data_IF_277939074595
#
_entry.id   IF_277939074595
#
_cell.length_a   1.000
_cell.length_b   1.000
_cell.length_c   1.000
_cell.angle_alpha   90.00
_cell.angle_beta   90.00
_cell.angle_gamma   90.00
#
_symmetry.space_group_name_H-M   'P 1'
#
loop_
_entity.id
_entity.type
_entity.pdbx_description
1 polymer ?
#
# COMPACT_ATOMS: atom_id res chain seq x y z
N UNK A 1 1.91 -25.39 9.31
CA UNK A 1 0.42 -25.11 9.30
C UNK A 1 0.52 -24.35 8.21
N UNK A 2 1.52 -22.62 7.76
CA UNK A 2 0.96 -22.63 6.70
C UNK A 2 1.49 -23.01 5.14
N UNK A 3 2.70 -23.81 5.62
CA UNK A 3 2.55 -24.73 4.24
C UNK A 3 1.40 -25.29 3.71
N UNK A 4 0.78 -26.39 4.61
CA UNK A 4 -0.19 -26.77 3.53
C UNK A 4 -1.71 -25.67 3.48
N UNK A 5 -1.53 -24.63 4.23
CA UNK A 5 -2.58 -23.65 3.63
C UNK A 5 -2.01 -23.19 2.51
N UNK A 6 -0.83 -22.97 1.80
CA UNK A 6 -0.22 -22.15 1.16
C UNK A 6 -0.56 -23.24 0.04
N UNK A 7 0.06 -25.01 -0.02
CA UNK A 7 -0.52 -25.83 -0.51
C UNK A 7 -2.36 -25.73 -1.62
N UNK A 8 -2.96 -26.25 -0.68
CA UNK A 8 -4.76 -25.69 -0.67
C UNK A 8 -4.81 -24.81 -1.76
N UNK A 9 -4.38 -23.54 -1.49
CA UNK A 9 -4.81 -22.29 -1.99
C UNK A 9 -4.35 -22.27 -3.34
N UNK A 10 -2.71 -22.65 -3.74
CA UNK A 10 -2.40 -22.99 -4.91
C UNK A 10 -2.72 -23.86 -5.61
N UNK A 11 -3.34 -25.75 -5.26
CA UNK A 11 -3.89 -26.24 -5.90
C UNK A 11 -5.61 -25.48 -6.51
N UNK A 12 -6.17 -24.76 -5.22
CA UNK A 12 -7.41 -24.48 -5.86
C UNK A 12 -6.71 -23.63 -7.03
N UNK A 13 -6.04 -22.48 -6.85
CA UNK A 13 -5.68 -21.19 -7.72
C UNK A 13 -5.26 -22.07 -9.51
N UNK A 14 -4.94 -23.28 -9.37
CA UNK A 14 -4.81 -24.14 -10.65
C UNK A 14 -5.87 -24.46 -11.60
N UNK A 15 -6.90 -24.54 -10.75
CA UNK A 15 -8.63 -25.15 -10.79
C UNK A 15 -9.07 -23.93 -10.96
N UNK A 16 -9.19 -22.50 -10.89
CA UNK A 16 -10.03 -21.25 -10.41
C UNK A 16 -11.04 -21.29 -11.88
N UNK A 17 -10.46 -21.65 -12.71
CA UNK A 17 -11.55 -21.47 -13.47
C UNK A 17 -12.78 -22.45 -12.86
N UNK A 18 -12.91 -23.32 -12.33
CA UNK A 18 -14.02 -24.23 -12.52
C UNK A 18 -14.80 -23.47 -10.52
N UNK A 19 -14.05 -22.74 -10.17
CA UNK A 19 -14.13 -22.63 -8.52
C UNK A 19 -15.08 -21.49 -8.90
N UNK A 20 -16.57 -21.46 -7.86
CA UNK A 20 -17.64 -20.47 -8.12
C UNK A 20 -18.41 -20.40 -6.71
N UNK A 21 -18.72 -19.19 -6.07
CA UNK A 21 -19.12 -19.59 -4.92
C UNK A 21 -20.36 -20.69 -5.06
N UNK A 22 -20.98 -21.24 -5.88
CA UNK A 22 -21.91 -22.58 -5.82
C UNK A 22 -21.30 -23.67 -5.55
N UNK A 23 -20.08 -23.80 -5.86
CA UNK A 23 -19.79 -25.25 -6.15
C UNK A 23 -18.18 -25.22 -5.54
N UNK A 24 -17.60 -24.54 -4.80
CA UNK A 24 -16.43 -24.39 -3.93
C UNK A 24 -16.62 -25.15 -2.82
N UNK A 25 -15.69 -26.12 -2.39
CA UNK A 25 -15.73 -27.26 -1.36
C UNK A 25 -15.57 -26.18 0.17
N UNK A 26 -15.60 -26.92 1.14
CA UNK A 26 -15.97 -26.04 2.35
C UNK A 26 -14.34 -26.33 2.34
N UNK A 27 -13.43 -27.57 2.03
CA UNK A 27 -11.89 -27.14 2.52
C UNK A 27 -11.67 -25.99 1.71
N UNK A 28 -11.50 -25.58 0.33
CA UNK A 28 -11.29 -24.76 -0.22
C UNK A 28 -11.21 -23.18 0.33
N UNK A 29 -12.81 -23.06 0.91
CA UNK A 29 -13.33 -21.97 1.29
C UNK A 29 -13.04 -21.62 2.80
N UNK A 30 -12.58 -22.88 3.38
CA UNK A 30 -12.02 -22.32 5.19
C UNK A 30 -11.02 -21.60 5.13
N UNK A 31 -9.87 -22.19 3.71
CA UNK A 31 -8.73 -21.72 3.47
C UNK A 31 -7.99 -20.74 3.01
N UNK A 32 -8.97 -20.00 2.24
CA UNK A 32 -9.16 -18.67 1.42
C UNK A 32 -9.75 -18.15 2.76
N UNK A 33 -11.02 -17.86 3.75
CA UNK A 33 -10.80 -17.29 4.72
C UNK A 33 -10.45 -17.27 5.48
N UNK A 34 -9.06 -18.28 5.92
CA UNK A 34 -8.01 -18.43 6.99
C UNK A 34 -7.04 -17.31 6.35
N UNK A 35 -6.36 -17.65 4.80
CA UNK A 35 -5.36 -16.88 4.51
C UNK A 35 -5.84 -15.24 4.53
N UNK A 36 -7.42 -15.11 4.25
CA UNK A 36 -7.43 -13.96 4.56
C UNK A 36 -7.71 -13.27 6.03
N UNK A 37 -8.03 -13.82 7.14
CA UNK A 37 -8.03 -13.84 8.50
C UNK A 37 -6.54 -13.47 8.90
N UNK A 38 -5.72 -14.20 8.62
CA UNK A 38 -4.15 -13.91 8.64
C UNK A 38 -3.19 -12.94 7.47
N UNK A 39 -4.39 -12.03 6.90
CA UNK A 39 -3.38 -11.21 6.05
C UNK A 39 -4.37 -9.82 7.09
N UNK A 40 -5.85 -9.90 7.54
CA UNK A 40 -6.58 -9.12 8.14
C UNK A 40 -6.02 -8.62 9.84
N UNK A 41 -4.99 -9.87 9.88
CA UNK A 41 -4.58 -9.64 11.57
C UNK A 41 -3.20 -9.12 11.34
N UNK A 42 -2.50 -9.21 10.20
CA UNK A 42 -1.35 -9.04 10.11
C UNK A 42 -0.12 -9.88 10.34
N UNK A 43 -0.62 -10.91 10.61
CA UNK A 43 -0.15 -12.54 10.87
C UNK A 43 0.84 -13.08 9.88
N UNK A 44 0.32 -12.51 8.49
CA UNK A 44 0.92 -12.79 6.95
C UNK A 44 0.61 -11.45 6.33
N UNK A 45 1.74 -11.33 5.69
CA UNK A 45 1.32 -9.94 4.60
C UNK A 45 1.84 -10.20 3.27
N UNK A 46 1.09 -9.88 2.26
CA UNK A 46 1.97 -10.20 0.87
C UNK A 46 2.81 -10.02 0.33
N UNK A 47 3.89 -8.72 1.02
CA UNK A 47 5.24 -8.74 0.86
C UNK A 47 5.92 -8.43 2.14
N UNK A 48 7.20 -8.79 1.93
CA UNK A 48 7.68 -8.78 3.28
C UNK A 48 9.57 -8.66 3.25
N UNK A 49 10.55 -7.92 3.97
CA UNK A 49 11.50 -7.51 3.77
C UNK A 49 11.93 -8.78 4.56
N UNK A 50 13.29 -9.82 3.39
CA UNK A 50 14.01 -10.70 4.23
C UNK A 50 15.08 -10.27 3.50
N UNK A 51 16.35 -10.80 4.15
CA UNK A 51 18.17 -10.14 4.26
C UNK A 51 18.19 -9.11 3.38
N UNK A 52 17.19 -7.47 3.68
CA UNK A 52 17.10 -6.40 2.76
C UNK A 52 16.55 -6.08 1.83
N UNK A 53 15.68 -7.50 0.69
CA UNK A 53 14.91 -7.41 -0.17
C UNK A 53 13.74 -7.34 0.14
N UNK A 54 12.58 -7.22 -0.20
CA UNK A 54 11.27 -7.38 -0.63
C UNK A 54 10.83 -8.48 -1.35
N UNK A 55 10.49 -9.96 -1.05
CA UNK A 55 9.90 -10.75 -0.80
C UNK A 55 8.57 -10.75 -1.35
N UNK A 56 8.00 -11.29 -2.36
CA UNK A 56 6.12 -11.29 -2.60
C UNK A 56 5.80 -12.67 -2.39
N UNK A 57 5.21 -13.10 -1.56
CA UNK A 57 4.37 -14.31 -1.43
C UNK A 57 3.00 -14.39 -2.18
N UNK A 58 3.48 -15.06 -3.61
CA UNK A 58 2.38 -14.61 -4.71
C UNK A 58 0.74 -15.87 -4.29
N UNK A 59 1.32 -16.58 -3.72
CA UNK A 59 -0.09 -17.80 -2.74
C UNK A 59 -0.97 -16.75 -2.03
N UNK A 60 -0.15 -15.67 -1.43
CA UNK A 60 -1.18 -14.68 -0.81
C UNK A 60 -2.32 -13.66 -2.09
N UNK A 61 -1.31 -13.71 -2.55
CA UNK A 61 -2.20 -12.90 -3.98
C UNK A 61 -3.58 -13.62 -4.38
N UNK A 62 -3.08 -15.12 -4.75
CA UNK A 62 -3.80 -16.58 -5.03
C UNK A 62 -5.18 -16.45 -4.26
N UNK A 63 -4.79 -16.48 -2.69
CA UNK A 63 -5.77 -16.34 -1.82
C UNK A 63 -6.63 -15.16 -1.78
N UNK A 64 -5.78 -13.92 -2.32
CA UNK A 64 -7.52 -12.50 -2.53
C UNK A 64 -7.76 -12.82 -3.39
N UNK A 65 -7.27 -13.28 -4.90
CA UNK A 65 -8.05 -13.91 -5.92
C UNK A 65 -9.35 -15.07 -6.04
N UNK A 66 -9.17 -15.62 -5.06
CA UNK A 66 -9.80 -16.64 -4.89
C UNK A 66 -11.00 -16.59 -3.81
N UNK A 67 -10.82 -15.45 -3.31
CA UNK A 67 -11.57 -14.95 -2.02
C UNK A 67 -12.62 -14.24 -3.03
N UNK A 68 -12.00 -13.22 -4.14
CA UNK A 68 -13.74 -12.76 -5.04
C UNK A 68 -14.13 -13.82 -5.71
N UNK A 69 -13.39 -14.54 -6.14
CA UNK A 69 -14.19 -15.95 -6.53
C UNK A 69 -15.11 -16.93 -5.96
N UNK A 70 -14.90 -17.18 -4.62
CA UNK A 70 -16.10 -17.81 -3.68
C UNK A 70 -16.83 -17.19 -3.27
N UNK A 71 -17.01 -15.93 -3.37
CA UNK A 71 -17.95 -15.06 -3.07
C UNK A 71 -19.09 -14.19 -4.39
N UNK A 72 -19.84 -14.00 -3.81
CA UNK A 72 -21.43 -13.35 -4.52
C UNK A 72 -21.57 -12.17 -4.27
N UNK A 73 -21.79 -10.85 -4.69
CA UNK A 73 -21.87 -9.73 -4.20
C UNK A 73 -23.39 -10.06 -3.48
N UNK A 74 -23.31 -9.37 -2.59
CA UNK A 74 -24.05 -9.30 -1.65
C UNK A 74 -25.05 -7.36 -1.11
N UNK A 75 -26.27 -7.28 -1.04
CA UNK A 75 -26.76 -5.91 -0.76
C UNK A 75 -25.83 -5.81 0.88
N UNK A 76 -25.45 -4.32 0.83
CA UNK A 76 -24.38 -3.92 1.84
C UNK A 76 -25.62 -2.65 2.47
N UNK A 77 -25.87 -2.69 2.94
CA UNK A 77 -26.83 -1.23 4.18
C UNK A 77 -25.56 -0.60 4.60
N UNK A 78 -25.83 0.84 3.97
CA UNK A 78 -24.78 2.04 4.20
C UNK A 78 -25.31 3.16 5.11
N UNK A 79 -26.47 3.27 5.67
CA UNK A 79 -27.41 4.49 6.82
C UNK A 79 -28.41 4.43 5.45
N UNK A 80 -27.78 6.17 4.80
CA UNK A 80 -28.48 6.75 3.73
C UNK A 80 -28.43 5.94 2.40
N UNK A 81 -28.16 5.51 2.36
CA UNK A 81 -27.57 4.43 0.86
C UNK A 81 -27.09 3.16 0.92
N UNK A 82 -27.95 2.41 -0.32
CA UNK A 82 -27.26 0.60 -0.30
C UNK A 82 -26.09 0.06 -0.97
N UNK A 83 -25.07 -0.28 -0.69
CA UNK A 83 -23.84 -0.72 -1.88
C UNK A 83 -24.04 -2.21 -1.94
N UNK A 84 -23.59 -2.90 -3.22
CA UNK A 84 -23.21 -3.94 -3.74
C UNK A 84 -22.08 -4.78 -4.10
N UNK A 85 -21.68 -5.28 -3.06
CA UNK A 85 -19.80 -5.89 -3.15
C UNK A 85 -20.08 -7.11 -2.70
N UNK A 86 -18.72 -7.81 -2.86
CA UNK A 86 -18.94 -9.25 -2.02
C UNK A 86 -17.49 -9.04 -1.29
N UNK A 87 -16.98 -8.24 -1.14
CA UNK A 87 -15.88 -8.07 -0.13
C UNK A 87 -16.42 -7.21 0.86
N UNK A 88 -16.47 -8.04 2.45
CA UNK A 88 -17.08 -7.27 3.78
C UNK A 88 -15.95 -6.18 3.76
N UNK A 89 -16.22 -5.59 4.45
CA UNK A 89 -15.85 -4.29 5.78
C UNK A 89 -15.05 -4.65 6.56
N UNK A 90 -13.99 -4.70 7.06
CA UNK A 90 -12.78 -5.15 8.24
C UNK A 90 -13.81 -4.71 9.29
N UNK A 91 -14.21 -3.48 9.70
CA UNK A 91 -14.85 -3.59 11.28
C UNK A 91 -16.42 -3.32 10.92
N UNK A 92 -16.82 -4.26 10.22
CA UNK A 92 -18.28 -4.23 9.95
C UNK A 92 -18.77 -5.23 11.18
N UNK A 93 -17.97 -6.56 11.89
CA UNK A 93 -17.95 -7.15 13.05
C UNK A 93 -17.08 -6.59 14.05
N UNK A 94 -16.61 -5.63 14.40
CA UNK A 94 -15.68 -4.98 15.09
C UNK A 94 -16.61 -4.42 16.30
N UNK A 95 -15.81 -4.74 17.45
CA UNK A 95 -16.95 -4.15 19.27
C UNK A 95 -15.91 -3.08 19.63
N UNK A 96 -16.12 -2.43 20.59
CA UNK A 96 -15.05 -1.24 20.75
C UNK A 96 -14.02 -1.71 22.02
N UNK A 97 -14.40 -3.08 22.27
CA UNK A 97 -13.08 -3.63 23.00
C UNK A 97 -12.32 -4.49 21.90
N UNK A 98 -12.26 -4.59 20.69
CA UNK A 98 -11.54 -4.85 19.55
C UNK A 98 -10.95 -3.66 19.32
N UNK A 99 -11.39 -2.23 19.26
CA UNK A 99 -10.37 -1.27 18.45
C UNK A 99 -9.82 -0.66 19.81
N UNK A 100 -10.43 -0.70 21.14
CA UNK A 100 -9.31 0.20 22.30
C UNK A 100 -8.45 -1.19 22.06
N UNK A 101 -7.96 -2.68 22.16
CA UNK A 101 -7.11 -3.40 22.15
C UNK A 101 -6.51 -3.14 20.76
N UNK A 102 -6.86 -3.00 19.79
CA UNK A 102 -5.89 -3.04 18.46
C UNK A 102 -5.00 -1.57 18.50
N UNK A 103 -6.01 -0.47 19.01
CA UNK A 103 -5.75 0.85 19.42
C UNK A 103 -5.11 1.92 18.25
N UNK A 104 -6.38 1.36 16.91
CA UNK A 104 -6.35 1.82 16.07
C UNK A 104 -7.32 3.27 16.00
N UNK A 105 -7.12 4.16 14.92
CA UNK A 105 -7.83 5.13 15.08
C UNK A 105 -8.89 5.43 13.80
N UNK A 106 -10.19 5.43 13.67
CA UNK A 106 -10.54 5.31 12.58
C UNK A 106 -12.02 6.39 12.29
N UNK A 107 -10.96 7.49 11.88
CA UNK A 107 -12.49 9.05 11.87
C UNK A 107 -13.24 8.31 10.76
N UNK A 108 -14.52 9.11 10.74
CA UNK A 108 -15.64 8.59 9.80
C UNK A 108 -15.63 9.53 8.67
N UNK A 109 -15.84 9.27 7.20
CA UNK A 109 -16.13 7.74 7.14
C UNK A 109 -14.92 7.33 6.22
N UNK A 110 -13.97 7.18 6.99
CA UNK A 110 -12.65 6.12 6.54
C UNK A 110 -13.42 4.50 6.42
N UNK A 111 -12.48 3.90 5.64
CA UNK A 111 -12.86 2.21 5.03
C UNK A 111 -11.79 1.68 4.60
N UNK A 112 -12.24 0.38 4.97
CA UNK A 112 -11.25 -0.22 5.37
C UNK A 112 -11.97 -2.10 4.70
N UNK A 113 -11.36 -2.54 3.68
CA UNK A 113 -11.81 -3.77 3.08
C UNK A 113 -11.43 -4.75 3.94
N UNK A 114 -11.94 -5.95 4.80
CA UNK A 114 -11.31 -7.43 5.20
C UNK A 114 -9.76 -7.86 4.50
N UNK A 115 -9.35 -8.51 5.16
CA UNK A 115 -8.06 -8.61 4.63
C UNK A 115 -7.15 -7.65 4.34
N UNK A 116 -7.07 -6.38 5.08
CA UNK A 116 -6.08 -5.61 5.05
C UNK A 116 -5.57 -5.11 6.55
N UNK A 117 -4.05 -5.41 6.82
CA UNK A 117 -4.15 -4.74 8.23
C UNK A 117 -3.60 -3.46 8.72
N UNK A 118 -3.90 -2.94 9.76
CA UNK A 118 -4.09 -1.95 10.59
C UNK A 118 -3.47 -2.07 11.59
N UNK A 119 -1.92 -1.52 11.85
CA UNK A 119 -1.54 -1.64 12.99
C UNK A 119 -1.79 -0.97 14.08
N UNK A 120 -1.30 -0.70 15.00
CA UNK A 120 -1.74 0.09 16.18
C UNK A 120 -0.72 1.44 15.99
N UNK A 121 -2.13 2.29 16.88
CA UNK A 121 -1.25 4.01 16.83
C UNK A 121 -1.21 4.38 15.70
N UNK A 122 -2.04 3.91 14.56
CA UNK A 122 -2.37 4.79 13.05
C UNK A 122 -3.61 4.96 13.19
N UNK A 123 -3.61 6.45 12.18
CA UNK A 123 -5.18 6.89 12.35
C UNK A 123 -5.19 6.76 10.80
N UNK A 124 -6.42 6.55 10.65
CA UNK A 124 -7.35 6.30 9.59
C UNK A 124 -7.88 8.06 9.35
N UNK A 125 -7.89 8.87 8.40
CA UNK A 125 -8.36 10.15 8.11
C UNK A 125 -9.69 9.86 7.04
N UNK A 126 -10.70 10.26 6.72
CA UNK A 126 -11.64 9.81 5.40
C UNK A 126 -10.40 9.46 4.56
N UNK A 127 -10.27 8.01 4.42
CA UNK A 127 -9.69 7.32 3.53
C UNK A 127 -10.22 6.19 2.69
N UNK A 128 -9.45 5.19 2.02
CA UNK A 128 -9.75 3.96 1.64
C UNK A 128 -8.50 3.31 1.94
N UNK A 129 -8.53 1.62 2.44
CA UNK A 129 -7.47 1.11 2.70
C UNK A 129 -7.97 -0.35 2.00
N UNK A 130 -7.39 -0.73 0.91
CA UNK A 130 -7.79 -2.00 -0.02
C UNK A 130 -7.24 -3.24 0.21
N UNK A 131 -7.96 -4.59 0.40
CA UNK A 131 -7.52 -5.99 0.64
C UNK A 131 -5.67 -6.48 0.22
N UNK A 132 -5.20 -6.89 1.20
CA UNK A 132 -3.94 -7.19 1.45
C UNK A 132 -3.02 -6.29 1.23
N UNK A 133 -3.82 -4.92 1.78
CA UNK A 133 -2.62 -3.55 2.47
C UNK A 133 -2.15 -3.88 3.28
N UNK A 134 -1.10 -3.69 4.14
CA UNK A 134 -0.36 -3.78 5.39
C UNK A 134 0.25 -2.13 5.42
N UNK A 135 -0.49 -1.89 6.83
CA UNK A 135 -0.60 -0.82 7.45
C UNK A 135 0.23 -0.18 9.03
N UNK A 136 1.70 -0.81 8.94
CA UNK A 136 2.31 -0.66 10.01
C UNK A 136 2.39 0.82 11.29
N UNK A 137 2.77 0.40 12.33
CA UNK A 137 2.50 1.22 13.84
C UNK A 137 2.84 2.99 13.06
N UNK A 138 2.13 3.69 13.90
CA UNK A 138 2.19 5.02 13.89
C UNK A 138 2.10 5.87 12.43
N UNK A 139 1.41 5.02 11.91
CA UNK A 139 1.37 5.68 10.26
C UNK A 139 -0.35 6.52 10.47
N UNK A 140 0.35 7.72 9.20
CA UNK A 140 -0.90 8.48 8.99
C UNK A 140 -1.22 8.37 7.68
N UNK A 141 -2.90 8.00 8.16
CA UNK A 141 -3.40 7.70 6.59
C UNK A 141 -4.16 9.21 6.64
N UNK A 142 -3.57 10.35 5.54
CA UNK A 142 -5.09 11.55 5.84
C UNK A 142 -5.89 11.47 5.05
N UNK A 143 -6.81 12.08 4.72
CA UNK A 143 -7.87 12.69 4.53
C UNK A 143 -7.68 12.41 2.49
N UNK A 144 -8.46 11.29 2.53
CA UNK A 144 -8.90 11.36 0.49
C UNK A 144 -7.33 10.49 0.15
N UNK A 145 -6.67 9.86 1.23
CA UNK A 145 -5.65 8.69 1.00
C UNK A 145 -6.10 7.58 0.39
N UNK A 146 -5.56 7.05 -0.13
CA UNK A 146 -5.90 5.13 -1.28
C UNK A 146 -4.57 4.87 -0.46
N UNK A 147 -4.45 3.78 0.00
CA UNK A 147 -3.90 2.71 -0.11
C UNK A 147 -4.43 1.47 -0.56
N UNK A 148 -3.78 1.01 -1.69
CA UNK A 148 -4.00 -0.02 -2.84
C UNK A 148 -3.76 -1.06 -2.45
N UNK A 149 -4.37 -2.40 -2.85
CA UNK A 149 -4.46 -3.91 -2.97
C UNK A 149 -3.13 -3.99 -2.38
N UNK A 150 -2.96 -4.72 -1.80
CA UNK A 150 -1.14 -5.66 -1.41
C UNK A 150 -0.28 -4.47 -1.19
N UNK A 151 -0.38 -3.58 -1.42
CA UNK A 151 0.36 -2.27 -0.71
C UNK A 151 0.85 -2.48 0.62
N UNK A 152 2.22 -2.32 0.49
CA UNK A 152 3.47 -1.99 1.79
C UNK A 152 3.60 -1.04 2.60
N UNK A 153 2.87 -0.35 3.82
CA UNK A 153 3.30 1.06 4.12
C UNK A 153 3.75 0.40 5.68
N UNK A 154 5.03 1.04 5.78
CA UNK A 154 6.00 1.03 6.78
C UNK A 154 5.72 2.03 7.94
N UNK A 155 6.38 1.77 9.16
CA UNK A 155 6.19 2.82 10.29
C UNK A 155 6.57 3.83 10.22
N UNK A 156 5.69 4.77 11.03
CA UNK A 156 5.50 5.93 11.14
C UNK A 156 5.29 6.60 9.58
N UNK A 157 5.01 6.22 8.50
CA UNK A 157 4.72 6.88 7.37
C UNK A 157 3.97 7.83 7.49
N UNK A 158 3.99 9.02 6.63
CA UNK A 158 2.68 10.26 6.33
C UNK A 158 2.66 10.15 5.00
N UNK A 159 0.86 9.52 5.22
CA UNK A 159 0.61 9.64 3.86
C UNK A 159 -0.24 10.76 4.00
N UNK A 160 -0.02 12.19 3.21
CA UNK A 160 -0.39 13.39 3.22
C UNK A 160 -2.16 13.49 2.52
N UNK A 161 -2.36 14.27 3.01
CA UNK A 161 -4.13 14.40 2.38
C UNK A 161 -4.34 14.07 0.39
N UNK A 162 -4.99 13.17 0.27
CA UNK A 162 -4.73 13.00 -0.96
C UNK A 162 -3.70 12.21 -1.69
N UNK A 163 -2.77 11.55 -1.30
CA UNK A 163 -2.14 10.66 -1.64
C UNK A 163 -2.62 9.45 -2.35
N UNK A 164 -2.03 9.10 -3.15
CA UNK A 164 -2.32 7.61 -3.65
C UNK A 164 -1.34 7.11 -4.11
N UNK A 165 -0.98 5.14 -3.44
CA UNK A 165 -0.35 4.58 -3.09
C UNK A 165 -1.30 3.17 -4.03
N UNK A 166 -1.11 3.00 -5.39
CA UNK A 166 -0.94 2.24 -6.35
C UNK A 166 -1.20 0.89 -5.70
N UNK A 167 -2.51 0.17 -5.85
CA UNK A 167 -2.29 -1.34 -5.82
C UNK A 167 -2.01 -2.29 -6.55
N UNK A 168 -1.33 -3.84 -6.24
CA UNK A 168 -0.77 -4.30 -7.47
C UNK A 168 -0.93 -5.46 -7.13
N UNK A 169 -1.96 -6.36 -7.67
CA UNK A 169 -2.60 -7.50 -7.00
C UNK A 169 -2.26 -8.19 -8.01
N UNK A 170 -2.34 -8.14 -9.33
CA UNK A 170 -1.65 -9.07 -11.17
C UNK A 170 -0.95 -8.23 -11.68
N UNK A 171 0.36 -8.22 -12.18
CA UNK A 171 0.72 -9.75 -11.90
C UNK A 171 1.47 -10.30 -10.66
N UNK A 172 0.84 -12.17 -10.83
CA UNK A 172 1.54 -12.27 -9.29
C UNK A 172 2.59 -12.40 -8.27
N UNK A 173 3.85 -12.07 -9.90
CA UNK A 173 5.43 -12.03 -9.19
C UNK A 173 5.51 -10.63 -9.29
N UNK A 174 4.71 -9.83 -9.82
CA UNK A 174 5.06 -8.18 -9.48
C UNK A 174 5.23 -7.90 -7.69
N UNK A 175 5.89 -7.33 -7.41
CA UNK A 175 6.04 -6.83 -6.18
C UNK A 175 4.84 -5.40 -5.72
N UNK A 176 4.20 -5.87 -4.58
CA UNK A 176 3.28 -4.43 -4.50
C UNK A 176 4.20 -2.84 -4.32
N UNK A 177 3.48 -1.74 -4.35
CA UNK A 177 3.66 -0.45 -4.07
C UNK A 177 3.91 0.00 -2.50
N UNK A 178 5.32 -0.01 -2.28
CA UNK A 178 6.31 -0.12 -0.84
C UNK A 178 6.83 1.53 -0.63
N UNK A 179 5.85 1.65 0.80
CA UNK A 179 6.33 3.07 1.38
C UNK A 179 7.46 2.29 2.28
N UNK A 180 8.12 2.51 2.56
CA UNK A 180 9.67 2.01 3.68
C UNK A 180 9.32 2.88 4.76
N UNK A 181 9.97 2.59 6.12
CA UNK A 181 9.51 3.27 7.50
C UNK A 181 10.02 4.67 7.23
N UNK A 182 9.48 5.09 8.00
CA UNK A 182 9.74 6.38 7.91
C UNK A 182 9.79 7.07 7.14
N UNK A 183 8.85 7.03 5.79
CA UNK A 183 8.65 8.01 4.76
C UNK A 183 7.42 9.11 5.00
N UNK A 184 7.81 10.21 4.04
CA UNK A 184 6.81 11.61 4.58
C UNK A 184 6.58 11.66 2.78
N UNK A 185 5.33 11.30 2.29
CA UNK A 185 4.44 11.28 1.19
C UNK A 185 3.47 12.71 1.19
N UNK A 186 4.05 14.20 0.28
CA UNK A 186 3.58 14.65 0.25
C UNK A 186 2.14 14.94 -0.59
N UNK A 187 1.24 16.00 -0.11
CA UNK A 187 -0.35 16.00 -0.58
C UNK A 187 -0.16 15.94 -1.89
N UNK A 188 -1.41 15.00 -2.20
CA UNK A 188 -1.70 14.88 -4.21
C UNK A 188 -0.79 14.43 -4.83
N UNK A 189 0.57 13.51 -4.34
CA UNK A 189 1.24 12.85 -4.63
C UNK A 189 0.82 11.22 -5.11
N UNK A 190 1.66 10.76 -5.77
CA UNK A 190 0.80 9.31 -6.39
C UNK A 190 2.24 8.31 -6.69
N UNK A 191 1.92 7.58 -6.03
CA UNK A 191 3.18 6.38 -6.14
C UNK A 191 2.30 5.14 -6.55
N UNK A 192 2.87 4.22 -7.55
CA UNK A 192 2.62 3.30 -8.24
C UNK A 192 2.77 1.94 -8.74
N UNK A 193 2.68 1.09 -9.42
CA UNK A 193 3.00 0.14 -10.06
C UNK A 193 4.19 -1.19 -9.40
N UNK A 194 4.24 -1.01 -8.19
CA UNK A 194 5.26 -1.72 -7.45
C UNK A 194 6.42 -0.82 -7.33
N UNK A 195 6.52 0.92 -7.56
CA UNK A 195 7.34 1.65 -7.15
C UNK A 195 7.79 1.22 -5.41
N UNK A 196 9.07 1.41 -4.84
CA UNK A 196 9.83 0.97 -3.90
C UNK A 196 10.38 2.44 -3.35
N UNK A 197 9.42 3.26 -2.20
CA UNK A 197 10.06 4.55 -1.44
C UNK A 197 11.07 4.12 -0.29
N UNK A 198 12.57 4.13 -0.35
CA UNK A 198 12.53 3.55 0.78
C UNK A 198 12.52 4.60 1.67
N UNK A 199 13.34 3.79 2.85
CA UNK A 199 13.46 4.48 4.44
C UNK A 199 13.88 6.10 4.63
N UNK A 200 12.94 7.02 5.13
CA UNK A 200 13.65 8.06 5.81
C UNK A 200 13.33 8.81 4.19
N UNK A 201 12.65 8.65 3.49
CA UNK A 201 12.53 9.63 1.71
C UNK A 201 11.58 10.46 2.42
N UNK A 202 11.49 11.42 1.69
CA UNK A 202 10.94 12.91 1.89
C UNK A 202 10.04 13.26 0.46
N UNK A 203 9.18 12.64 -0.19
CA UNK A 203 8.40 13.23 -1.28
C UNK A 203 7.58 14.63 -0.57
N UNK A 204 7.80 15.41 -1.52
CA UNK A 204 7.04 16.72 -1.91
C UNK A 204 5.33 16.76 -2.14
N UNK A 205 4.20 17.69 -2.08
CA UNK A 205 3.50 17.32 -2.97
C UNK A 205 3.44 17.36 -4.66
N UNK A 206 2.64 17.04 -5.22
CA UNK A 206 2.19 17.10 -6.45
C UNK A 206 3.50 16.22 -7.36
N UNK A 207 4.07 14.98 -6.81
CA UNK A 207 4.54 13.85 -7.23
C UNK A 207 4.40 12.84 -7.55
N UNK A 208 4.46 12.47 -8.94
CA UNK A 208 3.56 11.02 -9.27
C UNK A 208 4.74 9.99 -9.65
N UNK A 209 4.85 9.28 -9.35
CA UNK A 209 6.24 8.09 -9.68
C UNK A 209 5.24 6.91 -9.77
N UNK A 210 5.70 5.93 -11.38
CA UNK A 210 5.15 5.21 -11.74
C UNK A 210 6.77 4.10 -12.04
N UNK A 211 6.61 3.28 -12.98
CA UNK A 211 7.99 2.80 -13.00
C UNK A 211 8.45 3.42 -14.76
N UNK A 212 7.58 4.06 -15.17
CA UNK A 212 8.03 4.73 -16.41
C UNK A 212 8.56 6.08 -15.81
N UNK A 213 8.08 6.42 -14.94
CA UNK A 213 8.63 7.85 -14.43
C UNK A 213 10.46 7.86 -14.18
N UNK A 214 10.87 8.95 -15.00
CA UNK A 214 12.17 9.16 -14.74
C UNK A 214 12.45 10.12 -12.94
N UNK A 215 13.08 9.47 -12.69
CA UNK A 215 13.61 10.26 -11.18
C UNK A 215 15.39 10.44 -11.19
N UNK A 216 15.42 12.11 -11.54
CA UNK A 216 16.30 12.60 -11.73
C UNK A 216 17.15 12.84 -10.77
N UNK A 217 18.69 12.50 -10.34
CA UNK A 217 19.15 12.63 -8.94
C UNK A 217 19.88 13.94 -9.66
N UNK A 218 19.70 15.37 -9.48
CA UNK A 218 20.49 16.25 -9.38
C UNK A 218 22.07 16.41 -9.17
N UNK A 219 22.39 15.66 -8.17
CA UNK A 219 23.69 15.87 -7.64
C UNK A 219 24.85 15.26 -8.65
N UNK A 220 23.85 13.91 -9.08
CA UNK A 220 24.74 12.84 -9.81
C UNK A 220 24.45 12.79 -11.15
N UNK A 221 23.52 13.49 -11.83
CA UNK A 221 22.74 13.68 -13.19
C UNK A 221 21.88 12.24 -13.68
N UNK A 222 22.18 10.86 -12.50
CA UNK A 222 21.36 9.44 -13.04
C UNK A 222 19.77 9.76 -13.10
N UNK A 223 19.49 9.12 -13.62
CA UNK A 223 17.74 8.43 -14.02
C UNK A 223 17.96 7.28 -13.41
N UNK A 224 17.21 7.29 -12.53
CA UNK A 224 16.33 5.85 -11.27
C UNK A 224 15.42 5.86 -11.97
N UNK A 225 14.87 4.65 -12.06
CA UNK A 225 13.39 3.80 -12.13
C UNK A 225 12.51 2.90 -11.18
N UNK A 226 11.47 3.07 -11.09
CA UNK A 226 10.60 2.37 -10.47
C UNK A 226 11.48 2.26 -8.72
N UNK A 227 12.66 3.18 -7.97
CA UNK A 227 12.75 3.15 -7.18
C UNK A 227 13.61 4.71 -6.69
N UNK A 228 13.34 4.82 -5.55
CA UNK A 228 13.51 6.45 -4.80
C UNK A 228 14.17 5.44 -3.58
N UNK A 229 15.72 6.46 -3.71
CA UNK A 229 16.97 5.56 -2.86
C UNK A 229 16.43 6.14 -1.10
N UNK A 230 16.89 5.20 -0.55
CA UNK A 230 16.75 5.88 1.13
C UNK A 230 17.41 7.26 1.73
N UNK A 231 16.49 8.10 2.04
CA UNK A 231 16.83 9.54 2.34
C UNK A 231 16.50 10.23 1.79
N UNK A 232 16.32 10.50 0.25
CA UNK A 232 15.94 10.88 -0.02
C UNK A 232 14.69 12.03 -0.29
N UNK A 233 14.97 13.45 -0.90
CA UNK A 233 14.31 14.22 -1.21
C UNK A 233 13.50 15.08 -2.11
N UNK A 234 12.72 14.43 -2.42
CA UNK A 234 11.89 14.44 -4.25
C UNK A 234 10.84 15.48 -4.29
N UNK A 235 11.10 15.71 -5.26
CA UNK A 235 9.90 17.41 -5.77
C UNK A 235 9.81 16.81 -6.72
N UNK A 236 8.83 17.26 -7.51
CA UNK A 236 7.93 17.36 -9.09
C UNK A 236 9.36 18.37 -9.68
N UNK A 237 9.21 17.92 -11.14
CA UNK A 237 10.37 18.96 -11.77
C UNK A 237 9.90 18.10 -13.31
N UNK A 238 11.27 19.22 -14.59
CA UNK A 238 11.24 18.38 -15.71
C UNK A 238 12.31 18.51 -16.20
N UNK A 239 12.43 17.43 -17.33
CA UNK A 239 13.85 17.14 -17.85
C UNK A 239 13.72 17.63 -19.30
N UNK A 240 14.09 18.79 -19.87
CA UNK A 240 13.97 19.70 -21.16
C UNK A 240 14.48 18.56 -22.68
N UNK A 241 13.94 18.29 -23.21
CA UNK A 241 14.27 17.90 -24.56
C UNK A 241 15.55 18.33 -25.07
N UNK A 242 16.33 17.25 -25.74
CA UNK A 242 17.36 17.78 -26.44
C UNK A 242 17.85 18.77 -27.71
N UNK A 243 16.11 19.19 -28.06
CA UNK A 243 16.33 20.64 -28.87
C UNK A 243 16.05 22.09 -28.09
N UNK A 244 15.53 21.27 -26.51
CA UNK A 244 14.97 22.65 -26.03
C UNK A 244 13.49 22.61 -26.33
N UNK A 245 13.08 22.52 -27.04
CA UNK A 245 11.78 23.17 -27.80
C UNK A 245 10.56 22.49 -26.33
N UNK A 246 10.94 21.80 -25.67
CA UNK A 246 9.73 21.42 -23.89
C UNK A 246 10.76 20.38 -23.23
N UNK A 247 9.89 20.40 -22.19
CA UNK A 247 10.27 19.57 -21.69
C UNK A 247 9.25 18.49 -21.08
N UNK A 248 9.77 17.62 -20.15
CA UNK A 248 8.76 16.04 -19.71
C UNK A 248 8.87 16.30 -18.55
N UNK A 249 7.80 15.60 -17.69
CA UNK A 249 7.42 15.62 -16.25
C UNK A 249 8.87 14.09 -15.92
N UNK A 250 9.44 14.63 -14.65
CA UNK A 250 9.81 13.33 -13.67
C UNK A 250 9.98 14.12 -12.37
N UNK A 251 10.44 12.91 -11.67
CA UNK A 251 10.95 13.53 -10.21
C UNK A 251 12.16 13.41 -10.35
N UNK A 252 12.62 14.76 -9.40
CA UNK A 252 13.67 15.42 -8.96
C UNK A 252 14.21 15.19 -7.77
N UNK A 253 14.82 13.91 -7.47
CA UNK A 253 16.06 13.84 -5.79
C UNK A 253 16.75 15.16 -6.18
N UNK A 254 16.04 16.03 -4.93
CA UNK A 254 17.10 17.50 -4.78
C UNK A 254 18.74 17.38 -3.88
N UNK A 255 18.13 16.29 -2.74
CA UNK A 255 19.51 16.51 -1.99
C UNK A 255 19.07 14.36 -1.23
N UNK A 256 20.03 13.89 -0.45
CA UNK A 256 20.01 13.07 0.62
C UNK A 256 19.84 13.36 1.72
N UNK A 257 18.74 12.90 2.68
CA UNK A 257 19.97 12.93 4.14
C UNK A 257 19.81 11.90 5.00
N UNK A 258 20.77 11.61 6.05
CA UNK A 258 20.91 10.44 6.81
C UNK A 258 19.50 10.66 7.76
N UNK A 259 19.70 9.87 8.55
CA UNK A 259 18.59 9.44 10.42
C UNK A 259 18.52 10.74 10.67
N UNK A 260 19.72 11.03 11.29
CA UNK A 260 20.08 11.95 12.28
C UNK A 260 19.20 13.64 11.77
N UNK A 261 19.85 13.71 10.40
CA UNK A 261 19.60 14.94 9.90
C UNK A 261 17.91 14.91 9.71
N UNK A 262 17.47 14.20 9.42
CA UNK A 262 16.13 13.56 9.30
C UNK A 262 14.91 13.92 10.87
N UNK A 263 15.83 13.38 11.94
CA UNK A 263 15.17 13.55 13.09
C UNK A 263 15.09 14.78 13.70
N UNK A 264 16.32 15.32 13.39
CA UNK A 264 16.43 17.23 13.91
C UNK A 264 15.93 17.95 13.19
N UNK A 265 15.25 18.11 11.88
CA UNK A 265 15.23 18.99 10.55
C UNK A 265 13.81 18.45 10.03
N UNK A 266 13.16 19.86 10.61
CA UNK A 266 11.58 19.86 10.45
C UNK A 266 11.10 19.72 8.59
N UNK A 267 10.34 18.96 8.60
CA UNK A 267 9.76 18.60 7.18
C UNK A 267 9.66 19.71 6.05
N UNK A 268 9.38 21.38 6.72
CA UNK A 268 9.42 21.74 5.80
C UNK A 268 10.27 22.57 6.06
N UNK A 269 11.76 22.32 6.70
CA UNK A 269 12.55 22.71 6.22
C UNK A 269 13.71 22.56 5.45
N UNK A 270 13.64 20.73 5.32
CA UNK A 270 13.78 20.03 4.13
C UNK A 270 13.59 20.45 3.20
N UNK A 271 12.39 21.06 2.91
CA UNK A 271 11.47 21.28 1.66
C UNK A 271 12.17 22.98 1.10
N UNK A 272 12.09 23.29 2.02
CA UNK A 272 12.62 25.12 1.78
C UNK A 272 14.33 25.15 1.48
N UNK A 273 15.35 24.61 2.01
CA UNK A 273 16.58 24.82 1.63
C UNK A 273 16.95 23.55 0.26
N UNK A 274 15.57 23.50 -0.47
CA UNK A 274 15.95 23.09 -2.03
C UNK A 274 16.79 23.81 -2.85
N UNK A 275 17.21 24.99 -3.03
CA UNK A 275 18.04 25.48 -3.87
C UNK A 275 19.43 24.69 -3.78
#
# INVERSE_FOLDING_TARGET
>A
MHQQLQNIIETAFERRAEITPANTDTVTREAVNQAISLLDSGALRVAEKIDGQWVTHQWLKKAVLLSFRINDNQLIEGGETRFFDKVPMKFADYDEARFQREGVRVAPPASVRRGAYIARNTVLMPSYVNIGAYVDEGTMVDTWVTVGSCAQIGKNVHLSGGVGIGGVLEPLQANPTIIEDNCFIGARSEVVEGVVVEEGSVISMGVFISQSTRIYDRETGEIHYGRVPAGSVVVSGNLPSKDGSHSLYCAIIVKKVDAKTRAKVGINELLRSID
#
